data_IF_709397805116
#
_entry.id   IF_709397805116
#
_cell.length_a   1.000
_cell.length_b   1.000
_cell.length_c   1.000
_cell.angle_alpha   90.00
_cell.angle_beta   90.00
_cell.angle_gamma   90.00
#
_symmetry.space_group_name_H-M   'P 1'
#
loop_
_entity.id
_entity.type
_entity.pdbx_description
1 polymer ?
#
# COMPACT_ATOMS: atom_id res chain seq x y z
N UNK A 1 34.76 15.72 -22.09
CA UNK A 1 33.73 15.85 -21.29
C UNK A 1 33.36 14.92 -20.36
N UNK A 2 33.96 14.80 -19.71
CA UNK A 2 33.78 14.19 -18.23
C UNK A 2 32.95 14.95 -17.01
N UNK A 3 32.30 14.16 -15.90
CA UNK A 3 31.81 14.58 -14.92
C UNK A 3 30.28 15.08 -14.94
N UNK A 4 29.47 13.46 -14.87
CA UNK A 4 28.56 14.20 -13.44
C UNK A 4 27.54 12.69 -13.46
N UNK A 5 27.82 11.70 -12.73
CA UNK A 5 26.72 10.54 -12.22
C UNK A 5 26.87 9.95 -11.72
N UNK A 6 27.94 10.06 -10.50
CA UNK A 6 28.88 9.25 -9.49
C UNK A 6 28.73 9.36 -8.39
N UNK A 7 27.57 10.25 -7.98
CA UNK A 7 27.43 10.42 -6.22
C UNK A 7 26.36 10.50 -5.63
N UNK A 8 25.53 8.91 -5.68
CA UNK A 8 24.95 8.58 -4.77
C UNK A 8 25.29 7.16 -3.88
N UNK A 9 26.30 7.04 -3.92
CA UNK A 9 26.68 5.90 -3.07
C UNK A 9 27.44 6.50 -2.03
N UNK A 10 26.71 6.98 -0.91
CA UNK A 10 26.97 6.87 0.45
C UNK A 10 26.22 7.64 1.05
N UNK A 11 25.01 6.88 2.17
CA UNK A 11 24.86 6.95 3.65
C UNK A 11 24.42 5.48 3.92
N UNK A 12 24.67 4.81 4.14
CA UNK A 12 23.96 3.80 5.63
C UNK A 12 25.43 3.24 5.93
N UNK A 13 25.73 3.85 7.22
CA UNK A 13 26.35 2.85 8.28
C UNK A 13 26.19 3.86 9.33
N UNK A 14 25.87 3.19 10.50
CA UNK A 14 26.18 3.51 11.91
C UNK A 14 24.64 4.16 12.04
N UNK A 15 23.88 4.21 13.40
CA UNK A 15 24.25 3.38 14.55
C UNK A 15 22.86 3.51 15.12
N UNK A 16 22.05 2.94 16.32
CA UNK A 16 23.01 2.54 17.20
C UNK A 16 22.59 1.61 18.13
N UNK A 17 23.02 0.08 18.57
CA UNK A 17 22.67 -0.64 19.72
C UNK A 17 22.53 0.01 21.00
N UNK A 18 21.28 0.54 21.10
CA UNK A 18 20.88 0.68 22.58
C UNK A 18 19.83 0.88 22.68
N UNK A 19 18.50 -0.06 22.55
CA UNK A 19 17.41 -0.45 23.14
C UNK A 19 17.66 -2.06 23.66
N UNK A 20 18.74 -2.37 24.65
CA UNK A 20 18.52 -3.58 25.22
C UNK A 20 18.67 -3.81 26.76
N UNK A 21 18.89 -2.82 27.62
CA UNK A 21 18.87 -2.40 28.48
C UNK A 21 17.64 -2.42 30.23
N UNK A 22 16.49 -2.31 29.46
CA UNK A 22 15.82 -2.25 30.86
C UNK A 22 14.57 -3.33 30.87
N UNK A 23 15.83 -4.50 31.18
CA UNK A 23 15.12 -5.86 31.49
C UNK A 23 15.81 -6.88 31.90
N UNK A 24 16.72 -6.45 32.55
CA UNK A 24 17.87 -6.73 33.20
C UNK A 24 17.48 -6.30 34.78
N UNK A 25 16.64 -6.47 35.55
CA UNK A 25 16.92 -6.04 37.09
C UNK A 25 15.62 -7.33 38.10
N UNK A 26 16.81 -7.74 38.21
CA UNK A 26 16.95 -9.07 39.70
C UNK A 26 15.43 -9.44 40.36
N UNK A 27 15.45 -10.94 40.00
CA UNK A 27 15.43 -11.71 40.99
C UNK A 27 14.16 -12.14 42.19
N UNK A 28 13.60 -12.75 43.17
CA UNK A 28 12.23 -13.94 43.51
C UNK A 28 12.23 -12.99 44.90
N UNK A 29 10.86 -12.88 44.75
CA UNK A 29 10.32 -12.16 46.40
C UNK A 29 10.34 -13.22 46.87
N UNK A 30 10.97 -13.49 48.56
CA UNK A 30 10.49 -14.08 49.16
C UNK A 30 9.61 -13.73 50.21
N UNK A 31 8.51 -14.59 50.43
CA UNK A 31 7.67 -14.42 51.88
C UNK A 31 8.50 -14.10 52.81
N UNK A 32 7.83 -13.07 53.67
CA UNK A 32 8.54 -13.39 54.98
C UNK A 32 7.11 -11.89 55.73
N UNK A 33 6.38 -12.66 56.08
CA UNK A 33 5.13 -11.67 57.39
C UNK A 33 5.85 -11.51 58.50
N UNK A 34 6.29 -10.39 58.77
CA UNK A 34 5.97 -10.07 60.34
C UNK A 34 5.02 -8.49 60.91
N UNK A 35 4.26 -8.96 61.89
CA UNK A 35 3.19 -8.13 62.21
C UNK A 35 4.25 -7.47 63.40
N UNK A 36 3.72 -6.10 63.56
CA UNK A 36 3.53 -5.46 64.80
C UNK A 36 2.65 -3.96 64.66
N UNK A 37 2.02 -3.57 65.79
CA UNK A 37 0.99 -2.56 65.69
C UNK A 37 2.03 -1.41 66.88
N UNK A 38 2.01 -0.43 66.33
CA UNK A 38 2.05 1.11 67.71
C UNK A 38 1.38 2.38 66.96
N UNK A 39 0.31 3.24 67.91
CA UNK A 39 -0.34 4.10 67.60
C UNK A 39 0.30 5.17 67.80
N UNK A 40 -0.23 6.40 67.16
CA UNK A 40 -1.14 7.92 67.77
C UNK A 40 0.77 8.63 67.54
N UNK A 41 0.26 9.87 66.80
CA UNK A 41 0.79 11.25 66.85
C UNK A 41 0.95 12.07 66.16
N UNK A 42 0.46 13.05 65.19
CA UNK A 42 0.81 14.50 64.65
C UNK A 42 1.09 14.83 63.29
N UNK A 43 0.16 15.59 62.69
CA UNK A 43 0.71 15.91 61.22
C UNK A 43 1.38 16.75 61.18
N UNK A 44 2.28 16.95 59.99
CA UNK A 44 2.17 17.45 59.02
C UNK A 44 1.45 17.84 57.96
N UNK A 45 0.54 18.66 57.52
CA UNK A 45 -0.01 18.75 56.66
C UNK A 45 0.52 18.13 55.09
N UNK A 46 0.61 17.42 54.14
CA UNK A 46 1.19 17.08 53.21
C UNK A 46 0.39 17.88 52.13
N UNK A 47 1.38 19.01 51.53
CA UNK A 47 0.63 19.69 50.33
C UNK A 47 0.53 18.89 49.23
N UNK A 48 -1.00 19.30 48.74
CA UNK A 48 -1.25 18.37 47.41
C UNK A 48 -0.03 18.30 46.62
N UNK A 49 0.30 16.84 46.60
CA UNK A 49 0.84 15.87 45.39
C UNK A 49 0.02 16.45 44.40
N UNK A 50 0.38 17.53 43.21
CA UNK A 50 0.19 17.67 41.98
C UNK A 50 -0.01 15.75 41.65
N UNK A 51 -1.14 15.20 41.86
CA UNK A 51 -1.48 14.17 41.59
C UNK A 51 -1.07 14.20 40.29
N UNK A 52 0.39 13.36 39.74
CA UNK A 52 0.76 14.12 38.58
C UNK A 52 -0.44 12.80 37.17
N UNK A 53 -0.88 13.61 36.83
CA UNK A 53 -2.02 12.96 36.27
C UNK A 53 -2.18 11.80 35.51
N UNK A 54 -2.74 10.82 35.81
CA UNK A 54 -3.06 9.74 35.37
C UNK A 54 -2.29 9.31 33.81
N UNK A 55 -0.85 9.00 33.87
CA UNK A 55 -0.49 8.21 32.56
C UNK A 55 -1.13 7.38 32.06
N UNK A 56 -2.03 8.29 30.67
CA UNK A 56 -2.69 7.07 30.46
C UNK A 56 -1.70 6.25 29.68
N UNK A 57 -1.79 5.16 30.11
CA UNK A 57 -1.10 3.86 29.85
C UNK A 57 -1.55 3.35 28.25
N UNK A 58 -0.64 3.85 27.52
CA UNK A 58 -1.12 3.60 25.88
C UNK A 58 -0.79 2.14 25.98
N UNK A 59 -1.74 1.78 26.19
CA UNK A 59 -2.23 0.23 25.42
C UNK A 59 -2.02 -0.27 24.25
N UNK A 60 -0.74 -0.24 23.75
CA UNK A 60 -0.20 -0.14 22.26
C UNK A 60 -0.59 -1.96 21.92
N UNK A 61 -1.57 -2.56 22.23
CA UNK A 61 -2.08 -3.53 22.01
C UNK A 61 -0.77 -4.04 20.38
N UNK A 62 -0.55 -4.79 20.64
CA UNK A 62 1.01 -5.66 19.59
C UNK A 62 0.08 -5.56 18.06
N UNK A 63 0.97 -4.77 17.73
CA UNK A 63 0.48 -3.90 15.96
C UNK A 63 0.46 -5.98 15.57
N UNK A 64 -0.25 -6.49 14.85
CA UNK A 64 -0.84 -7.66 14.43
C UNK A 64 -0.05 -7.03 12.77
N UNK A 65 1.50 -7.13 13.18
CA UNK A 65 2.47 -6.99 11.58
C UNK A 65 1.72 -8.35 10.79
N UNK A 66 0.99 -8.17 9.67
CA UNK A 66 0.53 -8.65 9.06
C UNK A 66 1.87 -9.02 8.31
N UNK A 67 1.77 -10.50 8.10
CA UNK A 67 3.15 -11.42 8.07
C UNK A 67 3.58 -10.69 6.26
N UNK A 68 4.48 -9.34 6.12
CA UNK A 68 4.49 -8.91 4.63
C UNK A 68 5.17 -10.15 4.21
N UNK A 69 4.84 -10.89 3.63
CA UNK A 69 5.72 -11.96 3.00
C UNK A 69 6.37 -11.68 1.77
N UNK A 70 6.19 -10.16 0.85
CA UNK A 70 6.13 -9.74 -0.09
C UNK A 70 6.93 -8.08 -0.24
N UNK A 71 7.88 -8.04 -1.12
CA UNK A 71 7.89 -6.74 -1.16
C UNK A 71 7.23 -5.58 -1.77
N UNK A 72 6.60 -5.06 -0.95
CA UNK A 72 4.77 -4.49 -1.21
C UNK A 72 5.81 -2.95 -1.96
N UNK A 73 7.05 -2.45 -2.06
CA UNK A 73 7.38 -1.00 -2.34
C UNK A 73 8.27 -1.49 -3.78
N UNK A 74 8.36 -2.67 -4.51
CA UNK A 74 8.62 -2.51 -5.89
C UNK A 74 7.59 -2.65 -6.47
N UNK A 75 6.13 -3.64 -5.83
CA UNK A 75 5.43 -3.37 -6.96
C UNK A 75 4.19 -1.94 -6.77
N UNK A 76 4.55 -1.33 -5.83
CA UNK A 76 4.26 0.02 -5.93
C UNK A 76 4.59 1.34 -6.92
N UNK A 77 6.36 0.84 -6.62
CA UNK A 77 6.62 2.09 -7.55
C UNK A 77 6.63 1.31 -9.20
N UNK A 78 6.20 -0.09 -9.21
CA UNK A 78 5.81 -0.32 -10.77
C UNK A 78 4.75 0.24 -11.14
N UNK A 79 3.47 0.27 -10.32
CA UNK A 79 2.48 0.63 -10.32
C UNK A 79 2.31 2.68 -11.06
N UNK A 80 3.29 2.98 -9.97
CA UNK A 80 3.32 4.23 -10.56
C UNK A 80 4.27 4.53 -11.41
N UNK A 81 5.49 3.71 -12.08
CA UNK A 81 6.36 3.94 -13.44
C UNK A 81 5.21 4.03 -14.49
N UNK A 82 3.87 2.90 -14.15
CA UNK A 82 3.40 2.48 -15.53
C UNK A 82 2.47 3.84 -15.49
N UNK A 83 2.23 4.24 -14.47
CA UNK A 83 0.72 5.37 -14.30
C UNK A 83 1.39 6.54 -15.33
N UNK A 84 2.68 7.34 -15.12
CA UNK A 84 3.26 7.77 -15.64
C UNK A 84 3.90 7.77 -17.05
N UNK A 85 4.00 6.67 -17.32
CA UNK A 85 4.58 5.75 -18.46
C UNK A 85 3.23 6.47 -19.68
N UNK A 86 1.82 5.88 -18.79
CA UNK A 86 0.61 5.83 -19.52
C UNK A 86 0.15 7.38 -20.15
N UNK A 87 0.91 8.35 -19.63
CA UNK A 87 0.76 9.66 -19.65
C UNK A 87 1.33 10.45 -20.73
N UNK A 88 2.17 9.30 -21.61
CA UNK A 88 3.12 9.75 -22.31
C UNK A 88 2.24 8.57 -23.54
N UNK A 89 2.10 7.66 -23.19
CA UNK A 89 1.97 6.18 -24.09
C UNK A 89 0.44 7.16 -24.85
N UNK A 90 -0.12 7.53 -24.06
CA UNK A 90 -1.99 7.80 -24.57
C UNK A 90 -1.58 8.82 -26.29
N UNK A 91 -0.93 9.96 -25.24
CA UNK A 91 -1.25 11.31 -26.43
C UNK A 91 -0.46 10.30 -27.75
N UNK A 92 0.67 9.83 -27.13
CA UNK A 92 1.79 9.46 -28.76
C UNK A 92 1.30 8.57 -29.12
N UNK A 93 0.93 7.38 -28.96
CA UNK A 93 0.02 6.69 -29.76
C UNK A 93 -1.56 6.82 -30.32
N UNK A 94 -2.32 7.70 -30.35
CA UNK A 94 -3.29 8.89 -30.48
C UNK A 94 -2.93 9.29 -31.71
N UNK A 95 -1.51 10.16 -31.37
CA UNK A 95 -1.23 11.03 -32.44
C UNK A 95 -0.70 10.16 -33.28
N UNK A 96 0.15 9.00 -33.15
CA UNK A 96 0.54 8.37 -34.83
C UNK A 96 0.38 6.80 -34.23
N UNK A 97 -0.93 6.56 -35.09
CA UNK A 97 -1.75 5.50 -35.00
C UNK A 97 -0.46 4.47 -35.43
N UNK A 98 -0.58 3.29 -34.76
CA UNK A 98 0.02 1.96 -35.42
C UNK A 98 -0.42 0.70 -34.34
N UNK A 99 0.30 0.10 -35.13
CA UNK A 99 -0.65 -1.63 -34.44
C UNK A 99 0.11 -1.87 -33.18
N UNK A 100 1.58 -1.56 -32.97
CA UNK A 100 2.62 -1.15 -31.75
C UNK A 100 1.96 -0.65 -30.85
N UNK A 101 2.05 0.86 -31.39
CA UNK A 101 1.61 1.57 -30.36
C UNK A 101 0.18 1.60 -29.89
N UNK A 102 -0.63 0.68 -30.45
CA UNK A 102 -2.24 0.09 -29.49
C UNK A 102 -2.34 -1.57 -29.17
N UNK A 103 -0.96 -1.70 -29.54
CA UNK A 103 -0.90 -3.00 -28.69
C UNK A 103 -0.14 -2.39 -26.98
N UNK A 104 0.84 -1.70 -26.88
CA UNK A 104 1.38 -0.74 -25.90
C UNK A 104 0.56 -0.02 -25.39
N UNK A 105 -0.48 0.76 -25.90
CA UNK A 105 -1.48 1.30 -25.42
C UNK A 105 -2.80 0.31 -24.70
N UNK A 106 -3.24 -1.07 -25.14
CA UNK A 106 -4.02 -1.63 -24.72
C UNK A 106 -3.53 -2.54 -23.46
N UNK A 107 -2.26 -2.84 -23.46
CA UNK A 107 -0.98 -3.76 -22.57
C UNK A 107 -1.28 -2.64 -21.40
N UNK A 108 -0.91 -1.42 -21.14
CA UNK A 108 -1.16 -1.05 -20.35
C UNK A 108 -2.03 0.26 -19.86
N UNK A 109 -3.21 0.20 -20.43
CA UNK A 109 -4.21 0.50 -19.63
C UNK A 109 -5.42 -0.46 -19.17
N UNK A 110 -5.07 -1.74 -19.72
CA UNK A 110 -5.32 -2.85 -19.07
C UNK A 110 -4.47 -3.54 -17.58
N UNK A 111 -3.15 -3.35 -17.61
CA UNK A 111 -2.36 -3.28 -16.84
C UNK A 111 -2.61 -2.42 -15.11
N UNK A 112 -2.88 -1.02 -15.91
CA UNK A 112 -3.34 0.26 -14.83
C UNK A 112 -4.44 -0.10 -14.28
N UNK A 113 -5.68 -0.53 -15.23
CA UNK A 113 -6.83 -1.02 -14.65
C UNK A 113 -6.67 -2.08 -13.47
N UNK A 114 -6.60 -2.84 -14.44
CA UNK A 114 -5.87 -4.07 -13.14
C UNK A 114 -5.55 -4.20 -11.72
N UNK A 115 -4.23 -3.39 -11.17
CA UNK A 115 -3.93 -2.72 -10.59
C UNK A 115 -5.08 -1.91 -9.81
N UNK A 116 -5.56 -1.08 -9.96
CA UNK A 116 -6.50 0.02 -9.82
C UNK A 116 -7.67 -0.60 -8.87
N UNK A 117 -8.23 -1.45 -9.81
CA UNK A 117 -8.97 -2.19 -9.40
C UNK A 117 -8.94 -3.22 -8.66
N UNK A 118 -8.13 -3.38 -8.56
CA UNK A 118 -7.54 -4.89 -7.46
C UNK A 118 -7.36 -4.05 -6.23
N UNK A 119 -6.99 -2.91 -6.11
CA UNK A 119 -6.92 -1.94 -3.96
C UNK A 119 -8.45 -1.79 -4.32
N UNK A 120 -9.43 -1.10 -5.02
CA UNK A 120 -10.78 -1.19 -4.99
C UNK A 120 -11.47 -2.42 -4.27
N UNK A 121 -10.98 -3.44 -5.21
CA UNK A 121 -12.03 -5.08 -4.40
C UNK A 121 -11.08 -5.17 -3.03
N UNK A 122 -10.10 -4.94 -2.75
CA UNK A 122 -9.15 -5.04 -1.25
C UNK A 122 -9.80 -4.45 -0.43
N UNK A 123 -10.59 -3.22 -0.95
CA UNK A 123 -10.59 -1.81 0.30
C UNK A 123 -12.19 -1.92 0.36
N UNK A 124 -13.39 -2.78 -0.23
CA UNK A 124 -14.35 -2.91 -0.51
C UNK A 124 -14.75 -3.79 -0.20
N UNK A 125 -14.37 -5.22 -0.62
CA UNK A 125 -14.91 -6.51 -0.85
C UNK A 125 -14.15 -7.08 1.05
N UNK A 126 -14.81 -6.79 2.00
CA UNK A 126 -13.79 -7.27 3.54
C UNK A 126 -15.00 -8.42 3.49
N UNK A 127 -14.29 -9.35 4.02
CA UNK A 127 -14.04 -10.67 4.54
C UNK A 127 -15.38 -10.55 5.48
N UNK A 128 -15.39 -9.51 6.63
CA UNK A 128 -16.33 -8.66 7.83
C UNK A 128 -17.84 -8.46 7.11
N UNK A 129 -17.67 -8.34 5.64
CA UNK A 129 -19.22 -7.77 5.30
C UNK A 129 -19.38 -8.75 4.52
N UNK A 130 -18.79 -9.55 3.65
CA UNK A 130 -19.15 -10.89 2.96
C UNK A 130 -18.94 -11.74 2.87
N UNK A 131 -17.92 -12.54 3.99
CA UNK A 131 -17.92 -13.66 4.43
C UNK A 131 -16.14 -14.04 3.59
N UNK A 132 -15.68 -15.09 4.25
CA UNK A 132 -14.06 -15.65 3.57
C UNK A 132 -14.58 -15.71 1.84
N UNK A 133 -15.76 -16.33 1.48
CA UNK A 133 -15.56 -16.39 0.34
C UNK A 133 -15.49 -15.60 -1.09
N UNK A 134 -16.62 -14.49 -1.15
CA UNK A 134 -17.01 -13.52 -1.99
C UNK A 134 -15.42 -12.50 -2.27
N UNK A 135 -14.79 -12.34 -0.92
CA UNK A 135 -13.27 -11.38 -1.47
C UNK A 135 -12.65 -12.48 -2.79
N UNK A 136 -12.40 -13.72 -2.61
CA UNK A 136 -12.12 -14.64 -3.59
C UNK A 136 -12.04 -14.85 -4.56
N UNK A 137 -13.81 -14.70 -4.70
CA UNK A 137 -14.40 -14.79 -6.08
C UNK A 137 -14.11 -13.42 -7.03
N UNK A 138 -14.06 -12.46 -6.08
CA UNK A 138 -14.19 -11.35 -6.92
C UNK A 138 -12.99 -10.28 -7.63
N UNK A 139 -11.83 -11.35 -7.10
CA UNK A 139 -10.46 -11.04 -7.37
C UNK A 139 -10.09 -12.13 -8.58
N UNK A 140 -11.23 -13.29 -8.06
CA UNK A 140 -10.64 -14.06 -9.20
C UNK A 140 -11.66 -13.76 -10.97
N UNK A 141 -12.80 -13.40 -10.46
CA UNK A 141 -13.55 -12.18 -11.59
C UNK A 141 -12.95 -10.96 -12.25
N UNK A 142 -11.89 -10.37 -11.25
CA UNK A 142 -11.44 -9.37 -11.61
C UNK A 142 -9.88 -10.01 -12.99
N UNK A 143 -9.60 -10.50 -12.46
CA UNK A 143 -8.06 -11.28 -13.17
C UNK A 143 -9.33 -12.00 -14.80
N UNK A 144 -10.30 -12.98 -14.55
CA UNK A 144 -10.96 -12.97 -15.77
C UNK A 144 -11.38 -11.69 -16.84
N UNK A 145 -11.82 -10.59 -16.36
CA UNK A 145 -12.46 -9.96 -17.15
C UNK A 145 -11.01 -9.01 -17.62
N UNK A 146 -10.28 -8.75 -16.99
CA UNK A 146 -8.92 -7.87 -17.20
C UNK A 146 -8.24 -8.83 -18.59
N UNK A 147 -8.37 -10.10 -18.27
CA UNK A 147 -7.47 -11.11 -19.41
C UNK A 147 -8.88 -10.96 -20.44
N UNK A 148 -9.80 -11.71 -20.31
CA UNK A 148 -10.87 -11.09 -21.46
C UNK A 148 -10.36 -10.12 -22.35
N UNK A 149 -10.81 -8.46 -21.61
CA UNK A 149 -10.26 -7.68 -22.24
C UNK A 149 -9.06 -7.53 -22.82
N UNK A 150 -8.52 -8.08 -22.31
CA UNK A 150 -7.05 -7.30 -22.98
C UNK A 150 -6.45 -8.82 -24.12
N UNK A 151 -6.90 -9.98 -24.21
CA UNK A 151 -7.22 -10.72 -25.14
C UNK A 151 -8.21 -10.11 -26.33
N UNK A 152 -9.38 -9.41 -26.09
CA UNK A 152 -10.49 -8.80 -26.99
C UNK A 152 -9.84 -7.33 -27.59
N UNK A 153 -9.10 -7.19 -26.63
CA UNK A 153 -8.52 -5.66 -27.27
C UNK A 153 -7.36 -6.02 -28.39
N UNK A 154 -6.19 -7.10 -27.77
CA UNK A 154 -5.42 -8.02 -29.17
C UNK A 154 -6.03 -8.35 -30.36
N UNK A 155 -6.98 -8.67 -30.27
CA UNK A 155 -7.87 -9.55 -31.50
C UNK A 155 -8.40 -8.41 -31.73
N UNK A 156 -8.82 -7.13 -31.49
CA UNK A 156 -9.26 -6.15 -32.16
C UNK A 156 -8.54 -5.28 -32.76
N UNK A 157 -7.25 -5.31 -32.34
CA UNK A 157 -5.52 -4.92 -33.21
C UNK A 157 -5.12 -5.60 -34.11
N UNK A 158 -5.56 -6.69 -34.07
CA UNK A 158 -5.04 -7.90 -35.41
C UNK A 158 -6.34 -8.03 -36.10
N UNK A 159 -7.05 -8.16 -36.19
CA UNK A 159 -8.70 -8.16 -37.06
C UNK A 159 -9.18 -7.04 -37.08
N UNK A 160 -9.07 -5.72 -37.33
CA UNK A 160 -9.47 -4.79 -37.10
C UNK A 160 -9.04 -3.38 -37.33
N UNK A 161 -9.62 -2.33 -37.24
CA UNK A 161 -8.26 -0.98 -37.55
C UNK A 161 -7.57 -0.47 -36.29
N UNK A 162 -7.90 -1.12 -35.51
CA UNK A 162 -6.66 -0.75 -34.12
C UNK A 162 -7.61 0.83 -32.97
N UNK A 163 -6.65 0.76 -31.94
CA UNK A 163 -7.52 1.65 -31.02
C UNK A 163 -7.49 2.94 -31.50
N UNK A 164 -6.44 3.47 -31.71
CA UNK A 164 -6.31 4.90 -32.35
C UNK A 164 -7.08 5.71 -33.32
N UNK A 165 -6.81 4.29 -34.58
CA UNK A 165 -7.84 4.52 -35.49
C UNK A 165 -9.84 4.53 -35.34
N UNK A 166 -10.11 3.91 -34.17
CA UNK A 166 -11.37 3.96 -33.86
C UNK A 166 -11.77 4.80 -32.91
N UNK A 167 -10.66 5.29 -32.33
CA UNK A 167 -10.91 6.89 -31.40
C UNK A 167 -11.32 7.80 -32.51
N UNK A 168 -10.48 8.19 -33.46
CA UNK A 168 -10.42 9.15 -34.77
C UNK A 168 -11.70 9.00 -35.02
N UNK A 169 -11.91 7.81 -35.44
CA UNK A 169 -13.30 7.57 -36.27
C UNK A 169 -15.02 7.95 -35.79
N UNK A 170 -14.89 7.39 -34.21
CA UNK A 170 -16.03 7.89 -33.06
C UNK A 170 -15.79 9.57 -33.42
N UNK A 171 -14.81 10.08 -33.10
CA UNK A 171 -14.46 11.74 -33.11
C UNK A 171 -14.87 12.66 -34.31
N UNK A 172 -14.85 11.71 -35.56
CA UNK A 172 -14.96 12.24 -36.87
C UNK A 172 -16.42 12.44 -37.13
N UNK A 173 -17.56 11.54 -36.26
CA UNK A 173 -18.49 11.68 -36.55
C UNK A 173 -19.45 12.97 -36.58
N UNK A 174 -20.03 13.40 -37.90
CA UNK A 174 -20.57 14.78 -38.08
C UNK A 174 -22.27 14.42 -37.48
N UNK A 175 -22.92 15.32 -37.27
CA UNK A 175 -23.90 15.25 -36.87
C UNK A 175 -25.31 15.02 -38.40
N UNK A 176 -26.34 14.37 -38.13
CA UNK A 176 -26.98 14.09 -39.43
C UNK A 176 -27.69 15.68 -39.12
N UNK A 177 -27.66 16.36 -40.62
CA UNK A 177 -28.51 17.58 -40.67
C UNK A 177 -29.84 16.61 -40.97
#
# INVERSE_FOLDING_TARGET
MALHFVLRSSCRNSAPVFVSLINAGKAPAISRSLTSASKSLLLPKPAPSLALASLRQFTASPIRRAAATGNHVTLWNAERALSVGLLGILPVGLMFPSQAGDALMAVSIVMHQYWGLEAIVTDYVRPILFGAAVPKIAHGLLLVVSAATLGGLFYFIHNDIGIANTIRKIWSTKPKA
#
